data_IF_105134565368
#
_entry.id   IF_105134565368
#
_cell.length_a   1.000
_cell.length_b   1.000
_cell.length_c   1.000
_cell.angle_alpha   90.00
_cell.angle_beta   90.00
_cell.angle_gamma   90.00
#
_symmetry.space_group_name_H-M   'P 1'
#
loop_
_entity.id
_entity.type
_entity.pdbx_description
1 polymer ?
#
# COMPACT_ATOMS: atom_id res chain seq x y z
N UNK A 1 49.86 -17.05 -4.63
CA UNK A 1 48.28 -17.82 -3.62
C UNK A 1 47.50 -16.62 -4.95
N UNK A 2 46.67 -16.85 -5.41
CA UNK A 2 45.68 -16.64 -6.30
C UNK A 2 44.41 -15.81 -5.31
N UNK A 3 44.41 -14.99 -4.89
CA UNK A 3 43.57 -14.04 -4.38
C UNK A 3 43.04 -13.19 -5.13
N UNK A 4 41.78 -13.28 -5.34
CA UNK A 4 40.77 -12.25 -5.50
C UNK A 4 39.88 -11.48 -5.29
N UNK A 5 38.93 -10.88 -6.05
CA UNK A 5 37.99 -9.46 -5.11
C UNK A 5 37.00 -9.86 -6.12
N UNK A 6 35.67 -10.09 -5.90
CA UNK A 6 34.67 -9.32 -6.71
C UNK A 6 34.35 -8.46 -6.17
N UNK A 7 33.51 -7.34 -7.37
CA UNK A 7 32.51 -6.43 -6.82
C UNK A 7 31.53 -5.96 -7.70
N UNK A 8 30.03 -6.14 -7.42
CA UNK A 8 29.20 -6.23 -7.96
C UNK A 8 29.05 -4.63 -7.90
N UNK A 9 28.74 -4.13 -9.27
CA UNK A 9 28.78 -2.75 -9.61
C UNK A 9 27.48 -1.69 -9.84
N UNK A 10 26.57 -2.71 -10.37
CA UNK A 10 24.81 -2.71 -10.33
C UNK A 10 23.97 -3.87 -10.00
N UNK A 11 22.62 -3.65 -9.59
CA UNK A 11 22.19 -5.30 -9.52
C UNK A 11 22.30 -5.59 -11.22
N UNK A 12 21.97 -6.83 -10.40
CA UNK A 12 21.29 -7.50 -12.29
C UNK A 12 19.96 -7.53 -12.26
N UNK A 13 19.87 -7.78 -13.28
CA UNK A 13 18.38 -8.06 -13.79
C UNK A 13 18.23 -9.57 -13.20
N UNK A 14 16.98 -10.45 -12.51
CA UNK A 14 16.27 -11.23 -11.83
C UNK A 14 15.89 -11.61 -13.14
N UNK A 15 15.04 -12.74 -13.35
CA UNK A 15 14.04 -13.73 -13.91
C UNK A 15 12.47 -13.52 -12.73
N UNK A 16 11.87 -12.42 -13.35
CA UNK A 16 10.47 -12.43 -12.63
C UNK A 16 9.91 -13.34 -11.69
N UNK A 17 9.49 -13.08 -10.69
CA UNK A 17 8.79 -14.12 -9.91
C UNK A 17 9.05 -13.66 -8.48
N UNK A 18 8.19 -13.81 -7.72
CA UNK A 18 8.32 -13.51 -6.27
C UNK A 18 9.26 -15.05 -5.16
N UNK A 19 10.35 -14.77 -5.53
CA UNK A 19 11.16 -16.13 -5.21
C UNK A 19 12.67 -15.77 -5.74
N UNK A 20 13.40 -15.71 -4.75
CA UNK A 20 14.85 -15.49 -5.04
C UNK A 20 15.63 -16.58 -5.84
N UNK A 21 15.67 -15.92 -7.06
CA UNK A 21 16.27 -15.58 -8.35
C UNK A 21 17.73 -16.18 -8.71
N UNK A 22 18.35 -16.34 -8.01
CA UNK A 22 19.70 -16.05 -7.65
C UNK A 22 20.30 -16.43 -8.90
N UNK A 23 21.06 -15.30 -9.57
CA UNK A 23 22.33 -15.29 -10.67
C UNK A 23 23.64 -16.08 -10.48
N UNK A 24 23.66 -17.40 -11.03
CA UNK A 24 25.18 -18.05 -10.51
C UNK A 24 26.14 -17.51 -12.07
N UNK A 25 27.32 -17.10 -11.05
CA UNK A 25 28.19 -16.71 -12.65
C UNK A 25 29.47 -17.71 -12.59
N UNK A 26 29.63 -18.19 -13.06
CA UNK A 26 30.30 -19.51 -13.45
C UNK A 26 32.12 -18.57 -14.25
N UNK A 27 33.05 -18.27 -13.28
CA UNK A 27 34.06 -17.36 -13.29
C UNK A 27 35.46 -18.64 -13.53
N UNK A 28 35.28 -19.46 -13.21
CA UNK A 28 36.34 -20.82 -13.11
C UNK A 28 37.26 -20.97 -14.32
N UNK A 29 36.31 -21.07 -15.31
CA UNK A 29 37.43 -21.05 -16.94
C UNK A 29 38.30 -19.64 -17.15
N UNK A 30 37.94 -18.85 -16.93
CA UNK A 30 38.76 -17.87 -16.89
C UNK A 30 40.31 -17.66 -15.74
N UNK A 31 40.20 -19.04 -15.08
CA UNK A 31 41.50 -19.27 -14.07
C UNK A 31 42.54 -20.01 -14.81
N UNK A 32 43.56 -19.44 -15.15
CA UNK A 32 44.54 -20.65 -15.83
C UNK A 32 45.97 -20.32 -14.60
N UNK A 33 46.32 -21.64 -14.45
CA UNK A 33 47.78 -21.44 -13.43
C UNK A 33 48.76 -22.33 -14.56
N UNK A 34 50.09 -21.59 -14.53
CA UNK A 34 51.02 -21.80 -15.56
C UNK A 34 52.15 -22.52 -14.18
N UNK A 35 53.23 -23.23 -14.88
CA UNK A 35 54.14 -23.63 -13.43
C UNK A 35 55.48 -23.03 -14.20
N UNK A 36 56.56 -23.85 -13.53
CA UNK A 36 58.05 -23.20 -14.00
C UNK A 36 58.38 -23.38 -15.50
N UNK A 37 58.12 -24.65 -15.82
CA UNK A 37 58.39 -24.80 -17.30
C UNK A 37 57.63 -24.84 -18.30
N UNK A 38 56.13 -24.36 -18.34
CA UNK A 38 55.25 -23.90 -19.35
C UNK A 38 54.28 -24.44 -19.38
N UNK A 39 54.14 -25.47 -18.51
CA UNK A 39 52.76 -26.61 -18.23
C UNK A 39 51.66 -25.50 -17.70
N UNK A 40 50.70 -25.39 -18.08
CA UNK A 40 49.04 -24.81 -18.01
C UNK A 40 48.54 -25.68 -18.00
N UNK A 41 47.56 -24.98 -16.17
CA UNK A 41 45.82 -25.99 -16.39
C UNK A 41 44.67 -24.86 -16.01
N UNK A 42 43.95 -24.73 -16.78
CA UNK A 42 42.80 -24.27 -16.76
C UNK A 42 41.68 -24.60 -15.74
N UNK A 43 41.11 -23.98 -14.93
CA UNK A 43 40.08 -24.50 -13.62
C UNK A 43 38.60 -24.68 -14.43
N UNK A 44 38.19 -26.12 -13.93
CA UNK A 44 36.35 -25.99 -14.28
C UNK A 44 35.73 -25.05 -14.13
N UNK A 45 34.48 -24.63 -14.90
CA UNK A 45 33.89 -23.84 -14.58
C UNK A 45 33.22 -23.27 -13.24
N UNK A 46 33.34 -24.22 -12.33
CA UNK A 46 32.10 -24.66 -11.40
C UNK A 46 33.30 -24.25 -9.97
N UNK A 47 34.78 -23.99 -10.22
CA UNK A 47 36.15 -23.87 -9.16
C UNK A 47 35.71 -22.57 -9.00
N UNK A 48 35.31 -21.56 -9.73
CA UNK A 48 35.31 -20.19 -9.10
C UNK A 48 33.76 -19.67 -9.50
N UNK A 49 33.00 -19.53 -8.41
CA UNK A 49 31.38 -19.16 -8.86
C UNK A 49 31.31 -18.07 -7.47
N UNK A 50 30.36 -17.33 -8.00
CA UNK A 50 29.79 -16.17 -7.94
C UNK A 50 28.16 -16.28 -7.49
N UNK A 51 28.01 -16.42 -6.39
CA UNK A 51 26.08 -15.95 -6.89
C UNK A 51 25.74 -14.86 -6.50
N UNK A 52 24.85 -14.79 -7.33
CA UNK A 52 24.23 -13.10 -6.69
C UNK A 52 22.75 -13.26 -6.58
N UNK A 53 22.73 -12.80 -5.23
CA UNK A 53 21.49 -13.40 -4.81
C UNK A 53 20.48 -12.25 -5.50
N UNK A 54 18.60 -12.66 -5.27
CA UNK A 54 18.08 -11.92 -5.55
C UNK A 54 17.44 -11.03 -4.54
N UNK A 55 16.81 -9.92 -5.08
CA UNK A 55 15.83 -9.17 -3.67
C UNK A 55 14.38 -9.45 -4.14
N UNK A 56 13.38 -9.52 -3.06
CA UNK A 56 12.41 -9.05 -3.29
C UNK A 56 11.93 -8.06 -2.63
N UNK A 57 10.69 -7.45 -3.34
CA UNK A 57 10.31 -5.91 -2.67
C UNK A 57 9.07 -6.67 -1.10
N UNK A 58 9.60 -5.87 0.10
CA UNK A 58 8.89 -6.06 1.55
C UNK A 58 7.89 -4.69 1.78
N UNK A 59 7.02 -5.02 2.56
CA UNK A 59 6.13 -4.14 2.97
C UNK A 59 6.12 -4.01 4.77
N UNK A 60 7.59 -3.75 4.77
CA UNK A 60 7.40 -3.84 6.39
C UNK A 60 8.06 -1.92 6.72
N UNK A 61 7.92 -1.09 6.04
CA UNK A 61 7.56 0.17 6.30
C UNK A 61 6.65 0.53 7.81
N UNK A 62 6.93 2.38 7.47
CA UNK A 62 5.77 2.26 8.21
C UNK A 62 4.83 2.67 7.54
N UNK A 63 3.61 2.37 8.84
CA UNK A 63 2.38 2.64 8.16
C UNK A 63 1.56 3.93 8.33
N UNK A 64 0.88 4.05 7.62
CA UNK A 64 0.38 5.67 6.82
C UNK A 64 -1.19 5.62 7.85
N UNK A 65 -1.42 6.97 7.65
CA UNK A 65 -2.94 6.73 8.17
C UNK A 65 -3.56 8.30 8.07
N UNK A 66 -4.91 8.11 7.74
CA UNK A 66 -5.72 9.49 7.34
C UNK A 66 -7.25 9.86 8.18
N UNK A 67 -7.40 11.05 8.40
CA UNK A 67 -8.91 10.97 8.92
C UNK A 67 -9.33 12.10 8.07
N UNK A 68 -11.03 11.29 7.80
CA UNK A 68 -12.06 12.06 7.11
C UNK A 68 -13.01 12.34 8.59
N UNK A 69 -14.07 12.96 7.84
CA UNK A 69 -15.26 13.31 9.25
C UNK A 69 -16.17 13.53 8.06
N UNK A 70 -17.49 13.86 8.94
CA UNK A 70 -18.73 13.23 8.06
C UNK A 70 -19.36 14.63 8.50
N UNK A 71 -18.49 15.86 9.73
CA UNK A 71 -19.23 17.38 9.38
C UNK A 71 -18.99 18.31 8.02
N UNK A 72 -18.46 17.43 7.35
CA UNK A 72 -17.64 18.56 6.28
C UNK A 72 -18.64 18.36 4.69
N UNK A 73 -19.60 16.84 5.11
CA UNK A 73 -20.59 16.55 4.18
C UNK A 73 -21.42 17.62 4.19
N UNK A 74 -22.67 17.44 3.19
CA UNK A 74 -23.59 17.83 2.94
C UNK A 74 -24.88 18.11 4.31
N UNK A 75 -24.53 19.39 4.83
CA UNK A 75 -25.69 19.02 6.23
C UNK A 75 -24.98 18.10 7.66
N UNK A 76 -24.06 18.08 7.25
CA UNK A 76 -23.30 17.46 8.56
C UNK A 76 -23.10 18.87 9.57
N UNK A 77 -22.87 18.63 10.71
CA UNK A 77 -22.90 19.42 12.03
C UNK A 77 -21.74 19.67 12.56
N UNK A 78 -20.87 20.37 12.62
CA UNK A 78 -19.65 20.62 12.98
C UNK A 78 -19.63 20.26 14.70
N UNK A 79 -19.14 19.27 15.56
CA UNK A 79 -18.78 19.43 16.72
C UNK A 79 -19.28 18.09 17.14
N UNK A 80 -18.67 17.31 18.28
CA UNK A 80 -20.09 17.12 19.37
C UNK A 80 -18.90 16.40 20.56
N UNK A 81 -19.40 15.90 21.14
CA UNK A 81 -18.48 14.99 22.53
C UNK A 81 -17.30 13.48 21.76
N UNK A 82 -16.36 13.98 21.21
CA UNK A 82 -15.76 13.10 20.72
C UNK A 82 -14.79 13.19 19.48
N UNK A 83 -15.34 14.41 18.91
CA UNK A 83 -15.15 15.04 18.01
C UNK A 83 -13.76 15.37 17.58
N UNK A 84 -13.28 15.05 15.67
CA UNK A 84 -11.71 15.53 15.57
C UNK A 84 -11.96 17.09 14.77
N UNK A 85 -11.10 17.71 15.29
CA UNK A 85 -10.74 19.01 14.88
C UNK A 85 -10.47 19.12 13.24
N UNK A 86 -11.85 19.39 12.49
CA UNK A 86 -11.68 20.16 11.08
C UNK A 86 -13.36 19.59 10.73
N UNK A 87 -13.20 19.65 9.52
CA UNK A 87 -15.04 18.84 8.92
C UNK A 87 -14.19 18.58 7.35
N UNK A 88 -12.74 17.77 7.48
CA UNK A 88 -12.45 17.77 5.96
C UNK A 88 -12.90 15.97 5.36
N UNK A 89 -13.46 16.12 4.47
CA UNK A 89 -13.92 14.62 3.51
C UNK A 89 -12.72 14.33 2.71
N UNK A 90 -11.92 14.54 2.75
CA UNK A 90 -10.76 14.22 2.36
C UNK A 90 -9.45 13.74 2.30
N UNK A 91 -8.95 12.82 2.28
CA UNK A 91 -7.48 12.96 3.35
C UNK A 91 -6.16 11.86 1.92
N UNK A 92 -5.30 12.61 2.32
CA UNK A 92 -4.30 12.44 1.16
C UNK A 92 -3.13 11.85 1.78
N UNK A 93 -2.25 11.25 0.93
CA UNK A 93 -1.01 11.15 1.37
C UNK A 93 -0.38 10.37 0.26
N UNK A 94 0.94 9.41 0.79
CA UNK A 94 1.64 8.19 -0.12
C UNK A 94 2.31 6.93 0.72
N UNK A 95 1.90 6.19 0.05
CA UNK A 95 2.21 4.95 0.45
C UNK A 95 3.82 4.38 0.51
N UNK A 96 4.66 5.15 -0.53
CA UNK A 96 5.84 4.74 -0.66
C UNK A 96 7.01 4.29 0.94
N UNK A 97 6.14 4.85 1.95
CA UNK A 97 7.06 4.73 3.17
C UNK A 97 6.44 3.30 3.71
N UNK A 98 5.64 2.49 3.51
CA UNK A 98 5.18 1.17 3.73
C UNK A 98 6.13 0.27 2.94
N UNK A 99 6.34 0.43 1.45
CA UNK A 99 7.36 -0.56 0.76
C UNK A 99 8.71 -0.41 0.82
N UNK A 100 9.66 -1.19 0.44
CA UNK A 100 10.96 -1.07 0.96
C UNK A 100 11.46 -1.93 -0.62
N UNK A 101 11.73 -1.03 -1.45
CA UNK A 101 12.55 -1.96 -3.22
C UNK A 101 13.75 -2.78 -2.73
N UNK A 102 14.25 -3.43 -2.22
CA UNK A 102 15.33 -3.92 -2.28
C UNK A 102 16.32 -2.76 -3.41
N UNK A 103 17.10 -3.49 -3.76
CA UNK A 103 18.04 -3.57 -4.97
C UNK A 103 17.51 -2.70 -6.37
N UNK A 104 16.28 -3.52 -6.40
CA UNK A 104 15.28 -3.48 -7.42
C UNK A 104 14.69 -2.36 -7.42
N UNK A 105 15.43 -1.24 -8.08
CA UNK A 105 14.35 0.30 -7.89
C UNK A 105 14.46 0.56 -9.38
N UNK A 106 13.17 1.28 -9.79
CA UNK A 106 12.28 2.17 -8.55
C UNK A 106 11.18 1.29 -8.37
N UNK A 107 9.76 1.05 -7.42
CA UNK A 107 8.97 0.51 -7.40
C UNK A 107 7.69 1.17 -8.33
N UNK A 108 6.57 0.46 -8.71
CA UNK A 108 5.05 1.06 -8.98
C UNK A 108 4.54 0.41 -7.85
N UNK A 109 3.23 1.23 -7.99
CA UNK A 109 2.31 0.63 -7.15
C UNK A 109 0.70 0.96 -7.63
N UNK A 110 -0.14 -0.26 -7.32
CA UNK A 110 -1.31 -1.05 -7.96
C UNK A 110 -1.97 -1.37 -7.03
N UNK A 111 -3.59 -1.11 -7.25
CA UNK A 111 -4.50 -1.77 -6.23
C UNK A 111 -4.85 -3.38 -6.68
N UNK A 112 -5.16 -4.27 -5.91
CA UNK A 112 -5.74 -5.62 -5.43
C UNK A 112 -7.15 -5.07 -6.09
N UNK A 113 -7.24 -6.26 -6.79
CA UNK A 113 -8.89 -6.36 -7.27
C UNK A 113 -10.00 -7.06 -5.99
N UNK A 114 -9.06 -7.99 -5.26
CA UNK A 114 -9.44 -9.05 -4.04
C UNK A 114 -9.83 -7.85 -3.20
N UNK A 115 -11.26 -7.24 -3.01
CA UNK A 115 -11.89 -6.45 -1.88
C UNK A 115 -11.59 -7.36 -0.48
N UNK A 116 -11.76 -8.74 -0.59
CA UNK A 116 -12.26 -9.68 0.56
C UNK A 116 -12.03 -9.32 2.06
N UNK A 117 -10.83 -8.76 1.94
CA UNK A 117 -10.00 -8.06 3.13
C UNK A 117 -10.81 -6.49 3.58
N UNK A 118 -11.61 -5.79 3.71
CA UNK A 118 -12.48 -4.73 3.41
C UNK A 118 -13.45 -5.05 4.34
N UNK A 119 -13.67 -3.97 5.48
CA UNK A 119 -14.93 -4.19 6.32
C UNK A 119 -16.18 -4.05 5.62
N UNK A 120 -17.08 -4.82 6.18
CA UNK A 120 -18.27 -4.89 6.05
C UNK A 120 -18.84 -3.48 6.66
N UNK A 121 -19.31 -1.99 6.00
CA UNK A 121 -19.85 -0.91 6.47
C UNK A 121 -21.38 -0.99 5.71
N UNK A 122 -21.87 -0.45 6.26
CA UNK A 122 -23.14 0.18 5.84
C UNK A 122 -23.67 1.89 5.37
N UNK A 123 -23.92 2.31 4.46
CA UNK A 123 -24.96 3.76 4.69
C UNK A 123 -26.09 3.76 4.39
N UNK A 124 -26.72 4.51 5.16
CA UNK A 124 -28.36 4.74 5.10
C UNK A 124 -28.71 3.44 5.28
N UNK A 125 -28.24 2.57 6.17
CA UNK A 125 -28.60 1.40 6.27
C UNK A 125 -28.50 -0.09 5.54
N UNK A 126 -27.74 0.48 4.16
CA UNK A 126 -27.80 -0.03 3.19
C UNK A 126 -26.30 -0.59 3.16
N UNK A 127 -25.86 -2.07 2.86
CA UNK A 127 -24.60 -2.83 2.80
C UNK A 127 -23.52 -2.03 1.77
N UNK A 128 -23.01 -2.24 2.03
CA UNK A 128 -21.51 -1.50 0.92
C UNK A 128 -21.14 -2.23 0.17
N UNK A 129 -20.78 -2.08 -1.12
CA UNK A 129 -20.19 -3.14 -2.39
C UNK A 129 -19.45 -2.10 -2.81
N UNK A 130 -18.17 -3.23 -2.48
CA UNK A 130 -16.86 -2.62 -2.83
C UNK A 130 -16.24 -2.97 -4.64
N UNK A 131 -15.81 -2.12 -5.27
CA UNK A 131 -15.21 -2.37 -6.62
C UNK A 131 -13.67 -1.47 -6.71
N UNK A 132 -13.24 -2.39 -7.10
CA UNK A 132 -11.78 -1.55 -7.74
C UNK A 132 -11.46 -1.87 -9.07
N UNK A 133 -11.60 -0.80 -9.75
CA UNK A 133 -11.21 -0.43 -11.40
C UNK A 133 -10.23 0.57 -11.63
N UNK A 134 -9.36 0.16 -12.06
CA UNK A 134 -7.42 0.50 -12.17
C UNK A 134 -6.88 0.65 -10.66
N UNK A 135 -6.50 2.01 -10.83
CA UNK A 135 -6.05 2.52 -9.36
C UNK A 135 -7.12 3.22 -8.40
N UNK A 136 -8.05 3.31 -9.15
CA UNK A 136 -9.42 3.20 -7.84
C UNK A 136 -10.59 2.56 -7.26
N UNK A 137 -10.86 2.43 -6.23
CA UNK A 137 -11.44 1.42 -5.29
C UNK A 137 -12.52 2.36 -5.12
N UNK A 138 -14.06 2.14 -5.13
CA UNK A 138 -15.35 3.17 -5.01
C UNK A 138 -15.88 1.79 -4.15
N UNK A 139 -16.58 2.41 -2.94
CA UNK A 139 -17.88 1.71 -2.47
C UNK A 139 -19.51 2.20 -2.60
N UNK A 140 -20.02 1.62 -2.60
CA UNK A 140 -21.56 2.17 -3.45
C UNK A 140 -22.42 1.45 -2.28
N UNK A 141 -23.22 2.43 -1.88
CA UNK A 141 -24.40 1.45 -0.80
C UNK A 141 -25.51 0.71 -1.96
N UNK A 142 -25.14 -0.73 -1.99
CA UNK A 142 -25.98 -1.70 -2.93
C UNK A 142 -25.26 -1.44 -4.72
N UNK A 143 -25.52 -2.62 -4.94
CA UNK A 143 -24.91 -2.83 -6.18
C UNK A 143 -25.41 -1.58 -7.44
N UNK A 144 -26.41 -0.70 -6.64
CA UNK A 144 -26.81 0.00 -8.13
C UNK A 144 -26.82 1.62 -7.28
N UNK A 145 -26.80 1.66 -6.04
CA UNK A 145 -26.22 2.62 -5.41
C UNK A 145 -25.40 3.51 -5.23
N UNK A 146 -25.55 4.86 -4.98
CA UNK A 146 -25.00 5.80 -4.89
C UNK A 146 -23.15 5.41 -4.44
N UNK A 147 -22.02 6.23 -4.80
CA UNK A 147 -20.56 6.44 -4.18
C UNK A 147 -20.62 6.55 -2.67
N UNK A 148 -20.51 5.98 -2.21
CA UNK A 148 -20.34 6.41 -0.70
C UNK A 148 -19.31 7.09 -0.18
N UNK A 149 -17.83 6.13 -0.86
CA UNK A 149 -16.39 7.03 -0.72
C UNK A 149 -15.74 6.66 -2.07
N UNK A 150 -14.11 6.88 -2.35
CA UNK A 150 -13.27 6.35 -3.29
C UNK A 150 -11.78 6.69 -2.33
N UNK A 151 -11.31 5.57 -3.37
CA UNK A 151 -9.74 5.62 -2.99
C UNK A 151 -9.23 5.42 -4.21
N UNK A 152 -8.51 6.95 -4.48
CA UNK A 152 -7.33 6.40 -6.08
C UNK A 152 -5.99 6.74 -5.32
N UNK A 153 -5.33 6.02 -5.82
CA UNK A 153 -4.04 5.04 -5.53
C UNK A 153 -3.35 5.55 -7.46
N UNK A 154 -1.88 6.17 -7.33
CA UNK A 154 -1.20 6.78 -8.61
C UNK A 154 0.11 5.25 -8.42
N UNK A 155 0.69 4.84 -10.31
CA UNK A 155 1.51 4.13 -9.81
C UNK A 155 2.80 4.87 -8.97
N UNK A 156 2.88 6.00 -8.96
CA UNK A 156 4.00 6.98 -8.30
C UNK A 156 4.16 6.52 -6.54
N UNK A 157 2.74 6.05 -6.14
CA UNK A 157 2.40 5.58 -4.69
C UNK A 157 1.72 7.13 -4.08
N UNK A 158 0.98 8.27 -4.92
CA UNK A 158 0.42 9.33 -3.64
C UNK A 158 -1.07 8.17 -4.11
N UNK A 159 -2.10 8.51 -3.05
CA UNK A 159 -3.26 8.65 -2.62
C UNK A 159 -4.12 9.98 -2.42
N UNK A 160 -5.50 9.27 -2.50
CA UNK A 160 -6.68 9.93 -2.12
C UNK A 160 -7.80 9.32 -1.83
N UNK A 161 -7.93 9.66 -0.51
CA UNK A 161 -9.52 9.33 0.51
C UNK A 161 -10.30 10.56 0.01
N UNK A 162 -11.74 10.20 -0.49
CA UNK A 162 -12.77 10.67 -0.58
C UNK A 162 -14.12 10.23 0.13
N UNK A 163 -14.37 10.96 1.42
CA UNK A 163 -16.25 10.47 1.37
C UNK A 163 -17.11 11.45 0.56
N UNK A 164 -17.83 10.52 -0.02
CA UNK A 164 -19.27 11.38 -0.27
C UNK A 164 -20.26 10.84 0.01
N UNK A 165 -20.75 10.32 1.26
CA UNK A 165 -21.83 10.22 1.93
C UNK A 165 -21.64 9.49 3.62
N UNK A 166 -22.28 9.39 4.39
CA UNK A 166 -22.33 9.25 5.61
C UNK A 166 -22.37 7.86 5.83
N UNK A 167 -21.58 7.38 6.56
CA UNK A 167 -21.43 5.39 6.88
C UNK A 167 -22.34 5.51 7.91
N UNK A 168 -22.98 4.24 8.42
CA UNK A 168 -23.64 4.44 9.16
C UNK A 168 -22.89 3.80 10.60
N UNK A 169 -22.80 4.92 11.59
CA UNK A 169 -21.89 4.39 13.00
C UNK A 169 -22.88 3.59 14.05
N UNK A 170 -22.08 3.27 14.79
CA UNK A 170 -22.59 2.49 16.03
C UNK A 170 -23.97 3.65 16.63
N UNK A 171 -25.06 3.22 17.20
CA UNK A 171 -26.01 3.86 17.79
C UNK A 171 -25.13 4.97 19.56
N UNK A 172 -25.28 6.15 19.43
CA UNK A 172 -24.64 6.54 20.52
C UNK A 172 -24.91 8.42 20.55
N UNK A 173 -24.34 9.05 21.21
CA UNK A 173 -24.57 10.47 20.30
C UNK A 173 -23.17 10.81 21.16
N UNK A 174 -22.27 10.16 20.64
CA UNK A 174 -21.11 10.57 20.46
C UNK A 174 -20.06 10.47 19.23
N UNK A 175 -19.31 11.68 19.08
CA UNK A 175 -18.45 11.48 17.60
C UNK A 175 -17.90 9.90 17.73
N UNK A 176 -18.69 8.60 17.21
CA UNK A 176 -17.33 7.78 17.03
C UNK A 176 -16.80 7.22 15.60
N UNK A 177 -15.55 7.17 15.74
CA UNK A 177 -14.73 6.55 14.57
C UNK A 177 -15.29 4.85 13.94
N UNK A 178 -15.09 5.19 12.91
CA UNK A 178 -15.27 3.85 11.89
C UNK A 178 -13.77 3.86 11.57
N UNK A 179 -12.79 2.97 11.53
CA UNK A 179 -11.43 2.44 10.52
C UNK A 179 -11.61 1.89 9.78
N UNK A 180 -11.30 1.94 8.33
CA UNK A 180 -11.08 1.59 7.41
C UNK A 180 -9.60 0.80 6.82
N UNK A 181 -9.53 -0.15 6.74
CA UNK A 181 -8.40 -1.00 6.76
C UNK A 181 -7.91 -1.07 5.88
N UNK A 182 -7.24 -0.34 4.94
CA UNK A 182 -6.91 -0.57 3.15
C UNK A 182 -5.56 -1.08 2.89
N UNK A 183 -4.98 -1.43 3.76
CA UNK A 183 -3.22 -2.33 3.15
C UNK A 183 -3.56 -3.47 2.83
N UNK A 184 -4.30 -4.33 2.81
CA UNK A 184 -4.64 -5.58 2.03
C UNK A 184 -4.84 -5.53 0.37
N UNK A 185 -5.04 -3.63 0.45
CA UNK A 185 -5.14 -3.56 -1.48
C UNK A 185 -3.78 -3.06 -1.57
N UNK A 186 -3.11 -2.66 -1.32
CA UNK A 186 -2.05 -1.98 -2.02
C UNK A 186 -0.92 -2.87 -1.96
N UNK A 187 -0.68 -3.09 -3.08
CA UNK A 187 0.23 -4.07 -3.99
C UNK A 187 1.82 -3.06 -4.46
N UNK A 188 2.72 -3.58 -3.92
CA UNK A 188 4.23 -2.64 -4.91
C UNK A 188 4.73 -4.06 -5.67
N UNK A 189 5.20 -3.55 -6.57
CA UNK A 189 6.56 -3.97 -7.94
C UNK A 189 7.67 -3.79 -7.87
N UNK A 190 8.75 -3.98 -8.01
CA UNK A 190 9.98 -3.62 -8.71
C UNK A 190 10.06 -3.85 -9.74
N UNK A 191 11.57 -3.41 -10.38
CA UNK A 191 11.82 -3.27 -11.83
C UNK A 191 11.77 -4.58 -12.85
N UNK A 192 12.35 -5.69 -11.88
CA UNK A 192 12.22 -7.13 -12.53
C UNK A 192 10.32 -7.81 -12.85
N UNK A 193 9.73 -7.05 -11.49
CA UNK A 193 8.44 -7.69 -11.32
C UNK A 193 8.21 -8.43 -10.30
N UNK A 194 8.85 -8.75 -9.21
CA UNK A 194 8.60 -8.81 -8.09
C UNK A 194 7.68 -8.20 -6.82
N UNK A 195 6.67 -8.77 -6.74
CA UNK A 195 5.94 -8.38 -6.23
C UNK A 195 4.90 -8.47 -4.55
N UNK A 196 5.10 -7.31 -3.86
CA UNK A 196 4.63 -7.64 -2.45
C UNK A 196 3.08 -7.00 -1.85
N UNK A 197 2.33 -7.35 -1.25
CA UNK A 197 1.21 -6.66 -0.48
C UNK A 197 1.26 -6.37 0.53
N UNK A 198 0.84 -5.18 1.07
CA UNK A 198 0.83 -4.96 2.65
C UNK A 198 -0.03 -5.76 3.96
N UNK A 199 0.19 -5.08 4.97
CA UNK A 199 -0.45 -6.08 6.05
C UNK A 199 -1.72 -5.00 5.77
N UNK A 200 -2.67 -5.19 6.56
CA UNK A 200 -4.40 -4.54 6.63
C UNK A 200 -3.98 -3.34 7.22
N UNK A 201 -3.53 -3.24 8.06
CA UNK A 201 -3.09 -1.93 8.87
C UNK A 201 -1.81 -1.12 8.59
N UNK A 202 -1.37 -1.52 7.51
CA UNK A 202 -0.20 -0.14 6.90
C UNK A 202 -0.56 0.82 6.32
N UNK A 203 -2.34 0.67 5.86
CA UNK A 203 -3.02 2.19 5.49
C UNK A 203 -4.07 2.17 6.34
N UNK A 204 -4.67 3.31 7.12
CA UNK A 204 -5.84 3.01 7.63
C UNK A 204 -6.42 4.86 7.83
N UNK A 205 -7.49 4.26 7.48
CA UNK A 205 -8.07 5.99 7.10
C UNK A 205 -9.19 5.59 8.27
N UNK A 206 -9.65 6.71 9.04
CA UNK A 206 -10.70 7.11 10.21
C UNK A 206 -11.51 7.86 9.64
N UNK A 207 -12.98 7.28 9.84
CA UNK A 207 -14.04 8.14 9.32
C UNK A 207 -15.10 8.69 10.76
N UNK A 208 -14.67 10.31 10.98
CA UNK A 208 -15.60 10.34 12.39
C UNK A 208 -16.84 11.03 11.89
N UNK A 209 -17.97 10.19 13.21
CA UNK A 209 -19.47 10.43 13.00
C UNK A 209 -19.75 12.12 12.82
N UNK A 210 -21.02 12.18 12.25
CA UNK A 210 -21.24 13.59 13.04
C UNK A 210 -22.93 13.07 13.89
N UNK A 211 -22.78 14.10 14.79
CA UNK A 211 -23.96 13.62 15.68
C UNK A 211 -25.34 15.07 15.83
N UNK A 212 -25.90 14.10 15.78
CA UNK A 212 -27.04 15.68 15.85
C UNK A 212 -26.68 16.33 17.30
N UNK A 213 -27.22 17.78 17.08
CA UNK A 213 -26.96 18.89 17.91
C UNK A 213 -28.89 19.18 18.06
N UNK A 214 -28.41 19.27 19.63
CA UNK A 214 -29.88 20.28 19.74
C UNK A 214 -30.36 21.58 19.27
N UNK A 215 -30.87 21.76 17.83
CA UNK A 215 -31.09 23.27 17.67
C UNK A 215 -31.87 24.04 18.82
N UNK A 216 -30.95 25.26 19.36
CA UNK A 216 -31.73 26.13 20.06
C UNK A 216 -33.46 26.99 19.10
N UNK A 217 -34.15 26.09 19.34
CA UNK A 217 -35.66 26.86 18.84
C UNK A 217 -35.15 28.53 18.82
N UNK A 218 -35.81 29.13 17.92
CA UNK A 218 -36.08 30.56 18.05
C UNK A 218 -36.97 31.01 19.20
N UNK A 219 -36.93 31.91 19.96
CA UNK A 219 -37.27 32.44 21.20
C UNK A 219 -38.73 33.01 20.02
N UNK A 220 -39.87 32.36 20.36
CA UNK A 220 -41.38 32.95 20.11
C UNK A 220 -41.85 33.95 20.80
N UNK A 221 -41.14 35.44 20.65
CA UNK A 221 -41.97 36.22 21.55
C UNK A 221 -43.30 35.96 21.00
N UNK A 222 -44.04 35.99 21.90
CA UNK A 222 -45.72 36.38 22.22
C UNK A 222 -45.94 37.30 21.93
#
# INVERSE_FOLDING_TARGET
>A
AGAYTFTLLKPLDHAAGNNENDITLNLGSLLQATDKDGDTVTAAAEKLVITVDDDTPTATGTAVSGTVDEDGLANGIAGGTGDVTGEATTAGGSVTGIFQSGADTPLSYALSSNTSGLPALSSGGVALVYSVAGGTLTAKAGVAGADVFTFSLTAAGAYTFTLLKPLDHAAGNDENDITINLGTLLQATDNDGDTVTAAADKLVITVDDDTPVIGTAPVQDV
#
